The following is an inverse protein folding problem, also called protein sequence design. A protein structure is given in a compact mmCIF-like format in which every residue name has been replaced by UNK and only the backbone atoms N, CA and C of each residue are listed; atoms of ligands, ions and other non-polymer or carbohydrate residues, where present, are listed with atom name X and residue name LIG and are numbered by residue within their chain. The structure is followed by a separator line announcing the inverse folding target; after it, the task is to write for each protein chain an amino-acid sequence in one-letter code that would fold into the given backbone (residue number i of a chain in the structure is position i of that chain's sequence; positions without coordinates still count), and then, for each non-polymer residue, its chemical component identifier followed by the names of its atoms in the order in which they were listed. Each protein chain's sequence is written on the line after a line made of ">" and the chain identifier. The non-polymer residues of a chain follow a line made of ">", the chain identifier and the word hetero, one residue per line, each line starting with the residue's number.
data_IF_180980075967
#
_entry.id   IF_180980075967
#
_cell.length_a   1.000
_cell.length_b   1.000
_cell.length_c   1.000
_cell.angle_alpha   90.00
_cell.angle_beta   90.00
_cell.angle_gamma   90.00
#
_symmetry.space_group_name_H-M   'P 1'
#
loop_
_entity.id
_entity.type
_entity.pdbx_description
1 polymer ?
#
# COMPACT_ATOMS: atom_id res chain seq x y z
N UNK A 1 16.44 -21.24 2.19
CA UNK A 1 15.15 -20.57 0.89
C UNK A 1 14.20 -21.50 1.26
N UNK A 2 12.87 -21.20 1.45
CA UNK A 2 11.76 -22.05 1.32
C UNK A 2 11.31 -21.95 -0.12
N UNK A 3 11.30 -23.24 -0.76
CA UNK A 3 10.59 -22.64 -1.92
C UNK A 3 9.66 -23.89 -1.65
N UNK A 4 8.27 -22.97 -1.38
CA UNK A 4 6.99 -24.20 -1.61
C UNK A 4 6.90 -24.75 -2.90
N UNK A 5 6.38 -25.84 -2.98
CA UNK A 5 6.33 -26.61 -4.25
C UNK A 5 4.76 -26.46 -4.80
N UNK A 6 4.07 -25.69 -4.40
CA UNK A 6 2.75 -25.35 -4.85
C UNK A 6 2.74 -24.32 -5.45
N UNK A 7 1.90 -23.77 -6.10
CA UNK A 7 1.44 -22.14 -6.88
C UNK A 7 0.64 -21.26 -5.94
N UNK A 8 1.70 -20.42 -5.73
CA UNK A 8 0.72 -18.94 -4.82
C UNK A 8 -1.06 -19.40 -4.51
N UNK A 9 -1.48 -19.17 -4.06
CA UNK A 9 -2.68 -19.07 -3.90
C UNK A 9 -3.49 -17.60 -4.09
N UNK A 10 -4.37 -17.93 -5.13
CA UNK A 10 -4.73 -16.74 -5.75
C UNK A 10 -5.89 -15.36 -4.79
N UNK A 11 -5.14 -15.06 -3.75
CA UNK A 11 -5.35 -14.19 -2.95
C UNK A 11 -4.31 -12.58 -3.27
N UNK A 12 -5.36 -11.89 -2.36
CA UNK A 12 -4.73 -10.47 -2.35
C UNK A 12 -4.02 -10.46 -1.22
N UNK A 13 -4.23 -11.11 0.04
CA UNK A 13 -3.80 -11.02 1.29
C UNK A 13 -2.29 -10.74 1.19
N UNK A 14 -1.51 -11.69 0.85
CA UNK A 14 -0.10 -11.00 0.66
C UNK A 14 0.23 -9.71 0.44
N UNK A 15 -0.36 -9.30 -0.61
CA UNK A 15 0.10 -7.46 -1.22
C UNK A 15 -0.36 -6.98 -0.16
N UNK A 16 -1.72 -7.17 -0.04
CA UNK A 16 -2.04 -6.40 1.59
C UNK A 16 -1.54 -6.00 2.52
N UNK A 17 -1.11 -6.93 3.18
CA UNK A 17 0.28 -7.51 4.32
C UNK A 17 1.30 -6.31 3.85
N UNK A 18 2.00 -6.65 2.45
CA UNK A 18 2.98 -6.14 2.24
C UNK A 18 3.27 -4.37 2.03
N UNK A 19 1.74 -3.82 1.32
CA UNK A 19 1.61 -2.49 1.55
C UNK A 19 1.17 -2.21 2.44
N UNK A 20 0.47 -2.69 3.67
CA UNK A 20 0.21 -1.71 5.21
C UNK A 20 1.78 -1.72 5.67
N UNK A 21 2.52 -3.00 5.74
CA UNK A 21 3.73 -2.61 6.13
C UNK A 21 4.53 -1.41 5.79
N UNK A 22 4.33 -0.48 5.03
CA UNK A 22 4.98 0.50 4.84
C UNK A 22 4.71 1.92 5.67
N UNK A 23 3.72 1.19 6.53
CA UNK A 23 2.92 1.97 8.51
C UNK A 23 4.54 2.29 9.03
N UNK A 24 5.53 1.52 8.82
CA UNK A 24 6.60 1.75 9.84
C UNK A 24 7.84 2.86 9.29
N UNK A 25 7.31 3.26 8.17
CA UNK A 25 7.85 4.57 7.56
C UNK A 25 6.98 5.50 7.35
N UNK A 26 6.26 5.49 7.53
CA UNK A 26 5.21 6.83 8.10
C UNK A 26 5.25 7.31 9.63
N UNK A 27 5.59 8.66 9.24
CA UNK A 27 5.92 9.37 11.27
C UNK A 27 4.38 10.37 11.08
N UNK A 28 3.61 9.79 11.72
CA UNK A 28 2.08 10.26 12.50
C UNK A 28 2.42 11.93 13.04
N UNK A 29 3.64 11.61 13.59
CA UNK A 29 4.08 13.10 14.51
C UNK A 29 4.32 13.96 13.54
N UNK A 30 4.49 14.17 12.13
CA UNK A 30 5.12 15.13 11.45
C UNK A 30 4.32 16.42 11.31
N UNK A 31 4.41 17.32 11.52
CA UNK A 31 3.95 18.81 11.59
C UNK A 31 3.89 18.84 9.63
N UNK A 32 4.25 18.27 9.06
CA UNK A 32 3.76 18.37 7.91
C UNK A 32 3.60 16.85 6.98
N UNK A 33 2.25 16.54 7.07
CA UNK A 33 1.91 15.05 7.32
C UNK A 33 2.09 14.45 5.95
N UNK A 34 2.36 15.41 4.45
CA UNK A 34 2.93 14.90 3.37
C UNK A 34 4.39 15.60 3.32
N UNK A 35 4.51 16.51 3.12
CA UNK A 35 5.91 17.18 2.74
C UNK A 35 7.18 16.20 3.72
N UNK A 36 6.49 15.69 4.70
CA UNK A 36 7.73 15.43 5.91
C UNK A 36 7.86 13.50 5.35
N UNK A 37 6.78 13.08 4.71
CA UNK A 37 6.25 11.48 4.90
C UNK A 37 6.33 11.08 2.88
N UNK A 38 6.62 12.00 2.26
CA UNK A 38 6.61 11.74 0.87
C UNK A 38 7.95 12.07 0.27
N UNK A 39 8.69 12.69 0.75
CA UNK A 39 10.21 12.80 -0.08
C UNK A 39 10.87 10.83 -0.12
N UNK A 40 10.95 10.45 -0.95
CA UNK A 40 11.46 8.81 -0.60
C UNK A 40 12.65 8.79 0.30
N UNK A 41 12.28 8.86 1.58
CA UNK A 41 13.73 8.20 2.36
C UNK A 41 14.03 6.84 2.26
N UNK A 42 15.34 6.60 2.10
CA UNK A 42 16.34 5.74 1.90
C UNK A 42 15.53 4.44 0.67
N UNK A 43 14.83 5.51 -0.32
CA UNK A 43 14.11 4.36 -1.38
C UNK A 43 12.93 3.69 -0.70
N UNK A 44 12.20 4.13 0.79
CA UNK A 44 11.15 3.93 1.49
C UNK A 44 9.84 4.55 0.48
N UNK A 45 8.81 3.73 0.06
CA UNK A 45 7.40 4.76 -0.21
C UNK A 45 6.44 4.18 0.90
N UNK A 46 6.07 5.14 1.28
CA UNK A 46 4.22 5.10 2.03
C UNK A 46 3.39 4.79 1.15
N UNK A 47 3.21 5.41 -0.67
CA UNK A 47 2.21 5.91 -0.84
C UNK A 47 0.73 4.26 -1.41
N UNK A 48 1.50 2.95 -0.87
CA UNK A 48 0.48 2.19 -0.79
C UNK A 48 0.45 1.95 0.63
N UNK A 49 0.53 2.09 1.70
CA UNK A 49 0.15 2.38 2.87
C UNK A 49 -1.21 3.47 2.68
N UNK A 50 -0.39 4.46 2.39
CA UNK A 50 -1.58 5.78 2.86
C UNK A 50 -3.06 6.04 1.19
N UNK A 51 -2.47 4.81 0.72
CA UNK A 51 -4.08 4.59 -0.56
C UNK A 51 -4.69 3.75 0.31
N UNK A 52 -4.01 2.60 1.33
CA UNK A 52 -4.77 1.53 1.78
C UNK A 52 -5.85 2.08 3.17
N UNK A 53 -5.01 3.11 3.93
CA UNK A 53 -5.67 3.38 5.03
C UNK A 53 -6.61 4.81 4.68
N UNK A 54 -6.64 5.53 3.34
CA UNK A 54 -6.89 6.68 3.21
C UNK A 54 -9.07 6.63 3.70
N UNK A 55 -8.79 7.56 4.80
CA UNK A 55 -10.20 7.79 4.65
C UNK A 55 -11.29 8.04 4.16
N UNK A 56 -10.86 8.66 3.14
CA UNK A 56 -12.13 9.17 1.95
C UNK A 56 -12.71 8.12 1.21
N UNK A 57 -11.38 7.31 0.70
CA UNK A 57 -12.10 6.18 0.17
C UNK A 57 -12.73 4.92 0.51
N UNK A 58 -14.21 5.04 0.28
CA UNK A 58 -15.21 3.71 0.84
C UNK A 58 -15.21 2.89 -0.09
N UNK A 59 -14.57 3.09 -1.20
CA UNK A 59 -14.76 2.09 -2.04
C UNK A 59 -13.48 0.90 -2.87
N UNK A 60 -13.02 -0.20 -2.71
CA UNK A 60 -11.89 -0.63 -3.09
C UNK A 60 -12.27 -1.70 -4.08
N UNK A 61 -11.40 -2.02 -5.28
CA UNK A 61 -11.59 -3.13 -6.15
C UNK A 61 -10.07 -3.92 -6.57
N UNK A 62 -10.06 -5.41 -6.18
CA UNK A 62 -8.94 -5.62 -6.54
C UNK A 62 -8.90 -7.01 -7.49
N UNK A 63 -7.93 -7.16 -8.12
CA UNK A 63 -7.74 -7.98 -8.86
C UNK A 63 -6.41 -8.85 -8.64
N UNK A 64 -5.98 -10.47 -8.70
CA UNK A 64 -4.91 -11.01 -8.58
C UNK A 64 -4.86 -12.10 -9.63
N UNK A 65 -3.35 -11.82 -10.43
CA UNK A 65 -2.76 -12.91 -11.63
C UNK A 65 -1.84 -13.36 -10.72
N UNK A 66 -1.88 -14.69 -11.43
CA UNK A 66 -0.84 -15.64 -10.88
C UNK A 66 -0.48 -16.04 -12.34
N UNK A 67 1.31 -16.62 -12.32
CA UNK A 67 1.75 -16.66 -13.51
C UNK A 67 3.11 -17.25 -12.89
N UNK A 68 4.08 -18.25 -13.95
CA UNK A 68 4.76 -19.10 -14.11
C UNK A 68 5.99 -18.62 -14.88
N UNK A 69 7.11 -18.27 -14.51
CA UNK A 69 8.34 -17.66 -15.18
C UNK A 69 9.23 -19.40 -14.99
N UNK A 70 10.38 -18.98 -15.76
CA UNK A 70 11.22 -20.62 -16.13
C UNK A 70 11.83 -20.72 -14.78
N UNK A 71 11.55 -19.57 -13.95
CA UNK A 71 12.46 -20.34 -12.81
C UNK A 71 11.68 -19.58 -11.29
N UNK A 72 10.60 -19.61 -11.32
CA UNK A 72 9.49 -18.77 -10.14
C UNK A 72 8.00 -18.30 -10.35
N UNK A 73 7.83 -18.98 -9.46
CA UNK A 73 5.69 -18.51 -9.42
C UNK A 73 6.25 -16.89 -9.14
N UNK A 74 5.10 -16.47 -10.00
CA UNK A 74 4.64 -15.01 -9.61
C UNK A 74 3.56 -14.42 -9.34
N UNK A 75 3.31 -13.41 -8.50
CA UNK A 75 2.09 -13.00 -8.56
C UNK A 75 1.98 -11.39 -8.50
N UNK A 76 0.81 -11.38 -9.35
CA UNK A 76 0.71 -9.58 -9.35
C UNK A 76 -0.87 -9.32 -8.62
N UNK A 77 -0.80 -8.41 -7.55
CA UNK A 77 -2.08 -7.79 -6.96
C UNK A 77 -2.26 -6.55 -7.75
N UNK A 78 -2.98 -5.90 -7.86
CA UNK A 78 -3.65 -4.63 -8.35
C UNK A 78 -4.78 -4.29 -7.46
N UNK A 79 -4.78 -3.13 -7.05
CA UNK A 79 -5.98 -2.69 -6.24
C UNK A 79 -5.75 -1.08 -6.53
N UNK A 80 -7.56 -1.13 -7.30
CA UNK A 80 -8.14 0.38 -7.32
C UNK A 80 -9.12 0.71 -6.39
N UNK A 81 -9.24 1.94 -5.86
CA UNK A 81 -9.95 2.81 -4.87
C UNK A 81 -11.05 3.71 -5.54
N UNK A 82 -12.17 4.09 -5.23
CA UNK A 82 -13.44 4.80 -6.13
C UNK A 82 -13.49 5.94 -5.13
N UNK A 83 -13.57 7.04 -5.85
CA UNK A 83 -13.85 8.43 -4.77
C UNK A 83 -12.45 9.11 -4.16
N UNK A 84 -12.36 10.20 -4.47
CA UNK A 84 -11.47 10.88 -3.96
C UNK A 84 -9.94 10.03 -4.63
N UNK A 85 -9.38 10.15 -5.47
CA UNK A 85 -7.78 10.05 -5.42
C UNK A 85 -7.04 9.59 -4.27
N UNK A 86 -7.06 8.51 -3.80
CA UNK A 86 -6.30 8.61 -2.45
C UNK A 86 -4.36 9.04 -3.05
N UNK A 87 -3.95 9.54 -1.62
CA UNK A 87 -2.65 10.24 -1.94
C UNK A 87 -2.72 11.30 -2.63
N UNK A 88 -3.54 12.58 -2.61
CA UNK A 88 -3.61 13.82 -3.01
C UNK A 88 -2.11 14.77 -2.02
N UNK A 89 -1.27 15.33 -2.95
CA UNK A 89 -0.13 15.74 -2.38
C UNK A 89 -0.26 17.01 -2.01
N UNK A 90 -0.89 16.40 -0.78
CA UNK A 90 -0.84 18.38 0.22
C UNK A 90 -0.97 17.88 1.63
N UNK A 91 -0.13 18.31 2.11
CA UNK A 91 -0.66 18.42 4.22
C UNK A 91 -1.46 18.03 4.33
N UNK A 92 -2.53 18.95 4.21
CA UNK A 92 -3.98 19.21 4.56
C UNK A 92 -4.90 18.19 4.71
N UNK A 93 -4.45 17.29 2.84
CA UNK A 93 -5.41 16.04 2.79
C UNK A 93 -4.75 14.88 3.37
N UNK A 94 -3.46 14.36 3.61
CA UNK A 94 -2.39 13.75 4.33
C UNK A 94 -2.99 13.74 5.86
N UNK A 95 -2.82 14.62 6.66
CA UNK A 95 -3.50 14.80 7.76
C UNK A 95 -4.97 14.75 8.01
N UNK A 96 -5.59 15.03 6.83
CA UNK A 96 -7.43 14.22 7.24
C UNK A 96 -7.72 13.03 6.93
N UNK A 97 -6.53 12.34 6.50
CA UNK A 97 -6.65 11.13 6.13
C UNK A 97 -6.22 10.10 6.27
N UNK A 98 -4.63 10.38 6.80
CA UNK A 98 -4.04 8.91 7.22
C UNK A 98 -4.18 9.39 8.52
N UNK A 99 -4.89 8.72 9.51
CA UNK A 99 -5.21 8.91 10.71
C UNK A 99 -4.21 7.72 11.36
N UNK A 100 -4.13 8.30 12.81
CA UNK A 100 -2.90 7.36 13.46
C UNK A 100 -3.83 5.78 14.21
N UNK A 101 -3.31 4.56 13.79
CA UNK A 101 -4.18 3.56 14.70
C UNK A 101 -5.06 3.87 16.17
N UNK A 102 -5.80 2.57 15.93
CA UNK A 102 -6.18 2.90 17.35
C UNK A 102 -5.73 1.76 18.24
#
# INVERSE_FOLDING_TARGET
>A
MWVSSAPPAATCTPGAVAWYNEVQYYNFAAAKAFTQNWPPYNNRTVGHFTALVWKASGQLGCGVATGTTSAYYCKAVVCRYRAQSGNIATDSFFAANVLPPI
#
